data_IF_012410562236
#
_entry.id   IF_012410562236
#
_cell.length_a   1.000
_cell.length_b   1.000
_cell.length_c   1.000
_cell.angle_alpha   90.00
_cell.angle_beta   90.00
_cell.angle_gamma   90.00
#
_symmetry.space_group_name_H-M   'P 1'
#
loop_
_entity.id
_entity.type
_entity.pdbx_description
1 polymer ?
#
# COMPACT_ATOMS: atom_id res chain seq x y z
N UNK A 1 -4.63 -11.45 16.23
CA UNK A 1 -2.93 -11.63 16.86
C UNK A 1 -2.52 -10.08 16.97
N UNK A 2 -2.45 -9.61 18.15
CA UNK A 2 -1.93 -8.31 18.38
C UNK A 2 -0.77 -8.47 19.33
N UNK A 3 0.26 -7.99 18.89
CA UNK A 3 1.52 -8.41 20.01
C UNK A 3 1.86 -7.53 21.65
N UNK A 4 2.68 -7.51 21.92
CA UNK A 4 2.77 -6.69 23.22
C UNK A 4 4.00 -5.59 23.09
N UNK A 5 4.23 -5.72 21.80
CA UNK A 5 5.23 -4.31 21.35
C UNK A 5 4.42 -3.09 21.32
N UNK A 6 5.43 -2.03 21.48
CA UNK A 6 5.24 -0.62 21.04
C UNK A 6 4.07 -0.33 20.21
N UNK A 7 3.23 0.52 19.66
CA UNK A 7 2.56 0.37 18.70
C UNK A 7 1.89 -0.75 17.79
N UNK A 8 1.73 -1.54 18.37
CA UNK A 8 1.31 -2.93 17.72
C UNK A 8 -0.11 -2.79 17.24
N UNK A 9 -0.49 -1.52 16.91
CA UNK A 9 -1.96 -1.22 15.88
C UNK A 9 -1.27 -0.77 14.49
N UNK A 10 0.29 -0.98 14.54
CA UNK A 10 0.79 -0.70 13.32
C UNK A 10 0.75 -1.54 12.17
N UNK A 11 1.04 -2.79 12.45
CA UNK A 11 0.71 -4.04 11.36
C UNK A 11 -0.72 -3.67 10.70
N UNK A 12 -1.70 -3.76 11.68
CA UNK A 12 -3.06 -3.40 11.69
C UNK A 12 -3.04 -2.92 10.40
N UNK A 13 -2.83 -1.69 10.46
CA UNK A 13 -2.81 -0.73 9.33
C UNK A 13 -1.88 -0.28 8.00
N UNK A 14 -0.44 -0.82 8.15
CA UNK A 14 0.55 -0.93 7.54
C UNK A 14 0.46 -1.81 6.62
N UNK A 15 0.35 -3.26 7.33
CA UNK A 15 -0.68 -4.42 6.01
C UNK A 15 -1.21 -3.99 4.68
N UNK A 16 -2.41 -3.96 5.10
CA UNK A 16 -3.56 -3.76 4.30
C UNK A 16 -2.94 -2.28 3.29
N UNK A 17 -2.51 -1.12 4.02
CA UNK A 17 -1.64 0.01 2.94
C UNK A 17 -0.99 -0.69 2.50
N UNK A 18 0.17 -0.80 2.42
CA UNK A 18 1.58 -1.76 1.92
C UNK A 18 1.05 -2.72 0.72
N UNK A 19 0.14 -3.50 1.69
CA UNK A 19 -0.11 -4.89 0.21
C UNK A 19 -1.05 -4.56 -0.69
N UNK A 20 -2.26 -3.76 -0.14
CA UNK A 20 -3.73 -3.97 -0.87
C UNK A 20 -3.74 -1.84 -1.43
N UNK A 21 -3.69 -0.88 -0.37
CA UNK A 21 -3.76 0.23 -1.22
C UNK A 21 -2.62 1.17 -2.05
N UNK A 22 -1.06 0.52 -1.52
CA UNK A 22 -0.10 1.02 -2.18
C UNK A 22 -0.10 0.07 -3.81
N UNK A 23 -0.06 -0.85 -3.80
CA UNK A 23 0.19 -1.83 -5.34
C UNK A 23 -1.09 -0.96 -6.42
N UNK A 24 -2.43 -0.78 -5.10
CA UNK A 24 -3.35 -0.03 -6.65
C UNK A 24 -3.20 1.48 -6.45
N UNK A 25 -2.22 2.16 -6.31
CA UNK A 25 -2.29 3.43 -6.49
C UNK A 25 -0.84 3.29 -6.93
N UNK A 26 0.50 2.43 -6.97
CA UNK A 26 0.96 2.82 -7.71
C UNK A 26 1.16 2.10 -8.92
N UNK A 27 -0.04 0.87 -9.32
CA UNK A 27 0.09 0.00 -10.42
C UNK A 27 -1.33 1.29 -11.39
N UNK A 28 -1.84 2.21 -11.01
CA UNK A 28 -2.78 3.40 -11.63
C UNK A 28 -1.77 4.13 -11.77
N UNK A 29 -0.72 4.45 -11.64
CA UNK A 29 0.04 5.46 -11.42
C UNK A 29 0.73 5.21 -12.58
N UNK A 30 1.68 3.96 -13.10
CA UNK A 30 2.01 3.45 -13.92
C UNK A 30 1.61 3.11 -14.81
N UNK A 31 0.42 2.74 -14.62
CA UNK A 31 -0.78 2.55 -15.86
C UNK A 31 -0.71 3.52 -16.81
N UNK A 32 -1.02 4.89 -15.90
CA UNK A 32 -1.26 6.06 -16.67
C UNK A 32 0.18 6.39 -17.26
N UNK A 33 1.16 6.46 -16.96
CA UNK A 33 2.68 6.39 -17.36
C UNK A 33 3.08 5.81 -18.42
N UNK A 34 2.36 4.56 -18.48
CA UNK A 34 2.74 3.59 -20.30
C UNK A 34 2.05 3.88 -21.00
N UNK A 35 0.66 4.62 -20.74
CA UNK A 35 -0.80 4.64 -21.30
C UNK A 35 -0.57 6.04 -21.99
N UNK A 36 0.22 7.08 -21.31
CA UNK A 36 0.52 8.26 -21.65
C UNK A 36 1.06 8.29 -23.32
N UNK A 37 -0.02 9.02 -23.95
CA UNK A 37 0.44 9.05 -25.43
C UNK A 37 1.52 10.49 -24.90
N UNK A 38 2.62 10.51 -26.31
CA UNK A 38 3.64 11.73 -26.34
C UNK A 38 3.51 12.89 -25.93
#
# INVERSE_FOLDING_TARGET
MTGSYAASFLPWILIPLITWLMPVVVMGLLFIYIESDA
#
